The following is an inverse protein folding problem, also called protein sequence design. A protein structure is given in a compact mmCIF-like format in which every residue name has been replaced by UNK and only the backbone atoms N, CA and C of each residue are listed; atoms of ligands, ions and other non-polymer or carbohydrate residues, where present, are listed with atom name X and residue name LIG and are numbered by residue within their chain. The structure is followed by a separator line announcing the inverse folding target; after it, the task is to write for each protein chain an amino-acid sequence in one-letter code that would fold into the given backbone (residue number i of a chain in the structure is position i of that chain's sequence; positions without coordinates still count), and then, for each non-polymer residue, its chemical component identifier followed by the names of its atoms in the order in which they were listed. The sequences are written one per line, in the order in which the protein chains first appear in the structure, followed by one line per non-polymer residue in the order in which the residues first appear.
data_IF_954964892260
#
_entry.id   IF_954964892260
#
_cell.length_a   1.000
_cell.length_b   1.000
_cell.length_c   1.000
_cell.angle_alpha   90.00
_cell.angle_beta   90.00
_cell.angle_gamma   90.00
#
_symmetry.space_group_name_H-M   'P 1'
#
loop_
_entity.id
_entity.type
_entity.pdbx_description
1 polymer ?
#
# COMPACT_ATOMS: atom_id res chain seq x y z
N UNK A 1 -14.90 4.00 -47.28
CA UNK A 1 -13.63 3.61 -45.93
C UNK A 1 -14.17 2.35 -45.35
N UNK A 2 -13.43 1.40 -45.42
CA UNK A 2 -14.06 -0.26 -44.89
C UNK A 2 -14.16 -0.19 -43.34
N UNK A 3 -14.97 -1.03 -43.17
CA UNK A 3 -15.31 -0.83 -41.46
C UNK A 3 -13.84 -1.04 -40.59
N UNK A 4 -12.90 -1.69 -41.22
CA UNK A 4 -11.62 -1.79 -40.55
C UNK A 4 -10.85 -0.58 -40.36
N UNK A 5 -10.94 0.68 -41.53
CA UNK A 5 -10.48 1.84 -41.35
C UNK A 5 -11.06 2.20 -40.37
N UNK A 6 -12.22 2.66 -39.92
CA UNK A 6 -13.20 3.04 -38.74
C UNK A 6 -12.17 2.19 -36.92
N UNK A 7 -12.46 0.98 -37.33
CA UNK A 7 -11.85 0.84 -36.41
C UNK A 7 -10.49 1.16 -35.95
N UNK A 8 -9.64 1.20 -36.76
CA UNK A 8 -7.76 1.57 -36.53
C UNK A 8 -8.43 3.01 -35.88
N UNK A 9 -8.94 4.32 -37.12
CA UNK A 9 -9.32 5.26 -36.28
C UNK A 9 -9.44 5.15 -35.02
N UNK A 10 -10.86 4.31 -34.68
CA UNK A 10 -11.69 4.63 -33.13
C UNK A 10 -10.52 4.32 -32.47
N UNK A 11 -9.50 3.13 -32.52
CA UNK A 11 -8.32 2.89 -31.76
C UNK A 11 -7.55 3.85 -30.95
N UNK A 12 -6.90 4.69 -32.49
CA UNK A 12 -5.86 5.39 -31.95
C UNK A 12 -6.58 6.26 -31.43
N UNK A 13 -8.17 6.65 -31.53
CA UNK A 13 -8.41 7.86 -30.80
C UNK A 13 -8.57 7.53 -29.70
N UNK A 14 -8.71 6.29 -29.09
CA UNK A 14 -8.91 5.84 -27.79
C UNK A 14 -7.92 5.52 -26.78
N UNK A 15 -6.44 5.33 -27.42
CA UNK A 15 -5.35 4.93 -27.24
C UNK A 15 -4.66 6.37 -26.98
N UNK A 16 -4.94 7.42 -27.58
CA UNK A 16 -4.16 8.85 -27.56
C UNK A 16 -5.20 9.72 -26.18
N UNK A 17 -6.48 9.51 -26.39
CA UNK A 17 -7.72 9.85 -24.70
C UNK A 17 -6.94 9.36 -23.60
N UNK A 18 -6.46 7.56 -23.50
CA UNK A 18 -5.95 6.90 -22.74
C UNK A 18 -4.85 7.87 -21.64
N UNK A 19 -3.79 8.26 -22.64
CA UNK A 19 -3.08 8.86 -22.12
C UNK A 19 -2.06 8.63 -21.43
N UNK A 20 -1.38 7.61 -21.70
CA UNK A 20 -0.70 6.68 -20.84
C UNK A 20 0.61 7.08 -20.52
N UNK A 21 1.08 8.35 -20.59
CA UNK A 21 2.30 8.88 -19.91
C UNK A 21 2.36 9.85 -18.57
N UNK A 22 0.64 10.23 -18.61
CA UNK A 22 0.02 11.23 -17.71
C UNK A 22 -0.14 9.81 -16.65
N UNK A 23 -0.89 8.68 -16.96
CA UNK A 23 -1.36 7.43 -15.71
C UNK A 23 0.16 7.15 -15.52
N UNK A 24 1.18 6.61 -15.91
CA UNK A 24 3.13 6.44 -16.00
C UNK A 24 3.07 7.13 -14.65
N UNK A 25 3.04 8.60 -14.89
CA UNK A 25 4.17 9.41 -14.39
C UNK A 25 3.01 9.46 -12.78
N UNK A 26 1.50 9.31 -12.49
CA UNK A 26 1.04 9.01 -11.53
C UNK A 26 1.10 7.99 -10.50
N UNK A 27 1.36 6.50 -11.40
CA UNK A 27 2.10 5.71 -11.10
C UNK A 27 3.46 5.51 -10.05
N UNK A 28 4.29 6.26 -10.93
CA UNK A 28 5.55 6.70 -10.33
C UNK A 28 5.57 7.26 -8.96
N UNK A 29 4.56 8.77 -9.11
CA UNK A 29 4.65 9.44 -7.81
C UNK A 29 3.52 8.28 -6.44
N UNK A 30 3.19 7.73 -7.13
CA UNK A 30 2.28 6.19 -5.94
C UNK A 30 3.23 5.51 -5.55
N UNK A 31 3.97 4.74 -6.72
CA UNK A 31 5.25 3.63 -5.94
C UNK A 31 6.02 4.51 -4.83
N UNK A 32 6.55 5.58 -5.37
CA UNK A 32 7.73 6.87 -4.58
C UNK A 32 6.89 6.99 -3.00
N UNK A 33 5.29 7.23 -3.23
CA UNK A 33 4.31 7.18 -1.80
C UNK A 33 4.19 6.05 -0.82
N UNK A 34 3.96 4.94 -1.73
CA UNK A 34 4.14 3.84 -0.92
C UNK A 34 5.31 3.57 -0.19
N UNK A 35 6.37 3.56 -0.64
CA UNK A 35 7.84 3.69 -0.31
C UNK A 35 8.02 4.55 0.93
N UNK A 36 7.74 5.75 1.21
CA UNK A 36 7.74 6.55 2.39
C UNK A 36 6.45 6.21 3.50
N UNK A 37 5.09 5.64 3.08
CA UNK A 37 4.00 5.15 3.79
C UNK A 37 4.92 3.68 4.40
N UNK A 38 5.04 2.87 3.75
CA UNK A 38 5.88 1.56 4.32
C UNK A 38 6.74 1.58 5.40
N UNK A 39 7.90 2.80 4.95
CA UNK A 39 8.62 3.11 6.12
C UNK A 39 7.92 3.58 7.30
N UNK A 40 7.43 4.74 7.24
CA UNK A 40 6.86 5.17 8.33
C UNK A 40 5.80 4.20 9.14
N UNK A 41 4.95 3.02 8.42
CA UNK A 41 4.22 2.36 9.43
C UNK A 41 5.44 1.31 9.88
N UNK A 42 6.59 1.09 9.29
CA UNK A 42 7.18 -0.11 9.98
C UNK A 42 8.37 1.20 11.45
N UNK A 43 8.43 2.11 11.05
CA UNK A 43 9.25 2.58 12.82
C UNK A 43 7.68 3.22 13.56
N UNK A 44 6.79 3.15 12.82
CA UNK A 44 5.59 3.38 13.83
C UNK A 44 5.16 1.91 14.82
N UNK A 45 5.56 1.16 13.91
CA UNK A 45 5.04 -0.51 14.47
C UNK A 45 6.42 -0.92 15.65
N UNK A 46 7.66 -0.23 15.31
CA UNK A 46 8.70 -0.47 16.27
C UNK A 46 8.69 0.55 17.59
N UNK A 47 8.21 1.71 17.31
CA UNK A 47 8.22 2.78 18.26
C UNK A 47 6.50 1.83 19.69
N UNK A 48 5.71 1.77 18.74
CA UNK A 48 4.60 0.72 19.72
C UNK A 48 5.13 -0.36 20.19
N UNK A 49 5.78 -1.24 19.64
CA UNK A 49 6.45 -2.41 20.51
C UNK A 49 7.18 -2.06 21.64
N UNK A 50 7.84 -1.20 21.84
CA UNK A 50 8.74 0.08 22.95
C UNK A 50 7.79 0.06 23.64
N UNK A 51 7.11 0.99 23.55
CA UNK A 51 6.13 1.59 24.65
C UNK A 51 5.46 0.23 25.16
N UNK A 52 4.88 -0.79 24.33
CA UNK A 52 4.02 -1.96 24.99
C UNK A 52 5.42 -2.64 25.88
N UNK A 53 6.67 -2.74 25.48
CA UNK A 53 7.86 -2.89 26.45
C UNK A 53 8.09 -2.10 27.85
N UNK A 54 7.83 -1.21 27.37
CA UNK A 54 8.36 -0.47 28.74
C UNK A 54 6.51 -0.20 29.85
N UNK A 55 5.89 -0.48 28.87
CA UNK A 55 4.48 -0.16 29.86
C UNK A 55 4.57 -1.47 30.82
N UNK A 56 4.86 -2.52 30.15
CA UNK A 56 4.90 -3.99 31.13
C UNK A 56 6.01 -3.97 31.86
N UNK A 57 7.05 -3.61 31.92
CA UNK A 57 8.02 -3.05 32.90
C UNK A 57 7.82 -2.20 33.83
N UNK A 58 6.56 -0.85 33.71
CA UNK A 58 6.88 -0.33 34.57
C UNK A 58 5.15 0.09 35.26
N UNK A 59 4.32 -1.10 35.16
CA UNK A 59 3.24 -0.79 35.32
C UNK A 59 3.04 -2.25 36.44
N UNK A 60 2.18 -2.06 37.63
CA UNK A 60 1.38 -3.44 38.32
C UNK A 60 0.91 -4.25 37.95
N UNK A 61 0.94 -5.56 38.40
CA UNK A 61 0.56 -6.55 37.72
C UNK A 61 -1.08 -6.75 37.60
N UNK A 62 -2.01 -6.34 38.08
CA UNK A 62 -3.41 -6.13 38.00
C UNK A 62 -3.71 -5.40 36.58
N UNK A 63 -2.90 -4.11 36.57
CA UNK A 63 -2.99 -3.29 35.47
C UNK A 63 -2.63 -3.66 34.39
N UNK A 64 -1.36 -4.85 34.41
CA UNK A 64 -1.13 -5.43 32.86
C UNK A 64 -2.01 -6.45 32.72
N UNK A 65 -2.48 -7.67 33.50
CA UNK A 65 -3.41 -8.57 33.51
C UNK A 65 -5.04 -7.60 32.83
N UNK A 66 -5.62 -6.58 32.59
CA UNK A 66 -6.35 -5.90 32.64
C UNK A 66 -6.57 -5.64 31.03
N UNK A 67 -5.00 -4.77 30.96
CA UNK A 67 -4.59 -4.56 29.58
C UNK A 67 -4.16 -5.69 28.82
N UNK A 68 -3.31 -6.75 29.19
CA UNK A 68 -2.94 -7.75 28.24
C UNK A 68 -4.08 -8.14 27.22
N UNK A 69 -5.47 -8.60 27.40
CA UNK A 69 -6.02 -8.83 26.18
C UNK A 69 -6.27 -7.63 25.18
N UNK A 70 -6.13 -6.39 25.65
CA UNK A 70 -6.72 -5.23 24.86
C UNK A 70 -5.01 -5.02 23.79
N UNK A 71 -3.97 -5.10 24.36
CA UNK A 71 -2.63 -5.46 23.64
C UNK A 71 -2.70 -6.08 21.97
N UNK A 72 -3.14 -7.24 23.21
CA UNK A 72 -3.19 -8.76 22.15
C UNK A 72 -4.09 -8.17 20.86
N UNK A 73 -5.29 -7.76 21.15
CA UNK A 73 -5.95 -7.33 20.05
C UNK A 73 -5.57 -6.41 19.11
N UNK A 74 -5.11 -5.23 19.72
CA UNK A 74 -4.55 -4.42 19.00
C UNK A 74 -3.26 -4.69 18.06
N UNK A 75 -2.33 -5.79 18.41
CA UNK A 75 -1.37 -6.38 18.02
C UNK A 75 -1.67 -7.31 16.71
N UNK A 76 -2.95 -8.01 17.36
CA UNK A 76 -3.57 -8.96 16.05
C UNK A 76 -4.31 -7.74 15.08
N UNK A 77 -4.86 -7.13 14.97
CA UNK A 77 -5.60 -5.76 14.05
C UNK A 77 -4.44 -5.20 13.16
N UNK A 78 -3.51 -4.52 13.98
CA UNK A 78 -1.98 -3.84 13.32
C UNK A 78 -1.84 -4.91 11.94
N UNK A 79 -1.15 -6.35 12.77
CA UNK A 79 -0.34 -7.70 11.73
C UNK A 79 -1.68 -7.47 10.59
N UNK A 80 -2.93 -8.04 10.78
CA UNK A 80 -3.72 -8.08 10.13
C UNK A 80 -3.78 -6.84 8.18
N UNK A 81 -4.13 -5.88 9.47
CA UNK A 81 -4.06 -4.78 8.38
C UNK A 81 -2.36 -4.40 7.72
N UNK A 82 -1.57 -4.70 7.89
CA UNK A 82 -0.28 -4.94 7.37
C UNK A 82 -0.16 -5.59 6.52
N UNK A 83 -0.27 -6.94 6.70
CA UNK A 83 -1.04 -8.02 5.59
C UNK A 83 -1.67 -7.79 4.44
N UNK A 84 -2.69 -6.89 5.06
CA UNK A 84 -3.67 -6.17 3.53
C UNK A 84 -3.47 -5.75 3.10
N UNK A 85 -2.43 -4.75 3.58
CA UNK A 85 -1.45 -3.50 3.15
C UNK A 85 -0.31 -3.65 1.96
N UNK A 86 -0.09 -4.00 2.61
CA UNK A 86 1.35 -5.39 1.36
C UNK A 86 0.87 -6.08 0.56
N UNK A 87 -0.47 -6.83 0.61
CA UNK A 87 -0.98 -7.17 -0.44
C UNK A 87 -1.41 -6.45 -1.53
N UNK A 88 -1.68 -5.14 -1.02
CA UNK A 88 -2.32 -3.98 -2.00
C UNK A 88 -1.15 -3.46 -2.74
N UNK A 89 -0.25 -3.35 -1.78
CA UNK A 89 0.66 -2.73 -2.33
C UNK A 89 1.47 -3.73 -3.93
N UNK A 90 1.68 -4.93 -2.80
CA UNK A 90 2.12 -5.62 -4.12
C UNK A 90 1.54 -6.34 -5.53
N UNK A 91 -0.25 -5.72 -5.38
CA UNK A 91 -0.54 -5.77 -6.44
C UNK A 91 -0.90 -4.88 -7.33
N UNK A 92 -0.57 -3.36 -7.06
CA UNK A 92 0.05 -2.17 -7.52
C UNK A 92 1.25 -2.18 -8.11
N UNK A 93 2.26 -2.48 -7.15
CA UNK A 93 3.73 -2.71 -7.84
C UNK A 93 3.81 -4.03 -9.01
N UNK A 94 3.12 -5.21 -9.11
CA UNK A 94 2.74 -5.51 -10.23
C UNK A 94 2.13 -4.78 -11.02
N UNK A 95 1.42 -4.24 -11.39
CA UNK A 95 0.54 -3.42 -12.26
C UNK A 95 1.51 -2.56 -12.93
N UNK A 96 2.06 -2.51 -11.89
CA UNK A 96 3.05 -0.36 -12.42
C UNK A 96 4.00 -1.28 -13.38
N UNK A 97 4.38 -2.23 -12.70
CA UNK A 97 6.01 -2.78 -13.58
C UNK A 97 5.62 -3.53 -15.32
N UNK A 98 4.30 -4.19 -15.24
CA UNK A 98 3.83 -3.92 -16.88
C UNK A 98 3.31 -2.79 -17.38
N UNK A 99 3.07 -1.61 -17.01
CA UNK A 99 2.51 -0.42 -17.45
C UNK A 99 3.82 0.37 -17.93
N UNK A 100 5.20 0.55 -16.97
CA UNK A 100 6.47 0.74 -16.77
C UNK A 100 7.25 0.49 -18.00
N UNK A 101 7.02 -0.79 -18.33
CA UNK A 101 7.42 -1.46 -19.86
C UNK A 101 6.95 -1.25 -21.22
N UNK A 102 5.85 -0.40 -20.86
CA UNK A 102 4.91 -0.14 -22.49
C UNK A 102 5.72 1.01 -22.68
N UNK A 103 5.82 1.12 -24.25
CA UNK A 103 6.80 2.20 -25.33
C UNK A 103 5.48 3.77 -25.02
#
# INVERSE_FOLDING_TARGET
MTTTSKNIELIVKQWTSFDLKTIQHDLDVTTTEIASRADESDQSRRKLVELSRDFKKNTNEDVRKAVAPILKSFQIEIDSLSKRSKAAEKAFLEIYRHLSELP
#
